data_IF_965608859819
#
_entry.id   IF_965608859819
#
_cell.length_a   1.000
_cell.length_b   1.000
_cell.length_c   1.000
_cell.angle_alpha   90.00
_cell.angle_beta   90.00
_cell.angle_gamma   90.00
#
_symmetry.space_group_name_H-M   'P 1'
#
loop_
_entity.id
_entity.type
_entity.pdbx_description
1 polymer ?
#
# COMPACT_ATOMS: atom_id res chain seq x y z
N UNK A 1 -123.49 106.01 56.95
CA UNK A 1 -123.90 104.35 56.74
C UNK A 1 -124.60 104.19 55.21
N UNK A 2 -123.42 103.46 54.74
CA UNK A 2 -123.97 103.15 53.67
C UNK A 2 -122.95 101.89 53.27
N UNK A 3 -124.05 101.01 52.98
CA UNK A 3 -123.92 99.21 53.19
C UNK A 3 -122.28 98.80 52.64
N UNK A 4 -121.62 98.45 53.65
CA UNK A 4 -120.63 97.65 53.49
C UNK A 4 -121.26 95.74 52.88
N UNK A 5 -121.13 95.54 51.67
CA UNK A 5 -121.85 94.47 51.01
C UNK A 5 -120.46 93.65 50.91
N UNK A 6 -120.35 92.63 52.10
CA UNK A 6 -119.67 91.62 52.15
C UNK A 6 -120.04 90.58 51.00
N UNK A 7 -119.37 90.46 50.49
CA UNK A 7 -119.63 89.53 49.62
C UNK A 7 -119.52 88.38 50.01
N UNK A 8 -120.03 87.23 50.61
CA UNK A 8 -120.38 85.95 51.04
C UNK A 8 -120.09 84.97 49.58
N UNK A 9 -118.63 84.25 49.94
CA UNK A 9 -118.23 83.16 49.22
C UNK A 9 -119.32 82.28 48.90
N UNK A 10 -120.45 82.39 48.24
CA UNK A 10 -121.99 81.67 48.29
C UNK A 10 -121.29 80.08 47.52
N UNK A 11 -120.12 79.48 47.82
CA UNK A 11 -120.20 77.98 46.54
C UNK A 11 -120.50 78.45 45.11
N UNK A 12 -120.79 79.35 44.93
CA UNK A 12 -121.54 79.74 43.47
C UNK A 12 -120.31 79.55 42.19
N UNK A 13 -120.55 79.72 41.29
CA UNK A 13 -119.54 79.47 40.11
C UNK A 13 -119.99 81.49 40.09
N UNK A 14 -118.19 81.52 39.24
CA UNK A 14 -117.61 82.81 39.44
C UNK A 14 -118.58 83.67 38.20
N UNK A 15 -118.88 83.10 37.51
CA UNK A 15 -119.20 83.55 36.16
C UNK A 15 -120.42 84.19 36.00
N UNK A 16 -120.80 85.59 35.57
CA UNK A 16 -121.77 86.12 35.35
C UNK A 16 -123.02 85.60 35.47
N UNK A 17 -124.12 85.49 36.24
CA UNK A 17 -125.73 85.39 36.13
C UNK A 17 -125.66 83.83 36.00
N UNK A 18 -124.78 83.15 36.31
CA UNK A 18 -124.20 82.01 37.04
C UNK A 18 -124.53 81.30 38.46
N UNK A 19 -125.93 80.68 38.31
CA UNK A 19 -126.09 80.07 40.06
C UNK A 19 -125.37 78.88 40.08
N UNK A 20 -124.77 78.17 39.85
CA UNK A 20 -124.13 77.06 39.90
C UNK A 20 -123.28 76.58 40.74
N UNK A 21 -123.43 75.90 41.55
CA UNK A 21 -122.08 75.26 42.09
C UNK A 21 -120.93 75.04 41.56
N UNK A 22 -119.99 75.89 42.49
CA UNK A 22 -118.66 75.66 41.74
C UNK A 22 -117.90 74.04 41.82
N UNK A 23 -117.17 73.74 41.14
CA UNK A 23 -116.82 72.26 41.13
C UNK A 23 -115.73 71.88 42.04
N UNK A 24 -116.18 70.79 42.93
CA UNK A 24 -115.78 69.85 43.77
C UNK A 24 -114.16 69.95 43.45
N UNK A 25 -113.45 70.07 44.55
CA UNK A 25 -112.25 69.99 44.88
C UNK A 25 -111.60 68.60 44.36
N UNK A 26 -110.64 68.04 43.33
CA UNK A 26 -110.19 66.31 43.63
C UNK A 26 -109.68 66.12 44.61
N UNK A 27 -109.74 64.92 45.32
CA UNK A 27 -109.15 64.64 46.74
C UNK A 27 -107.63 64.35 46.12
N UNK A 28 -106.48 64.48 47.56
CA UNK A 28 -105.65 64.74 46.98
C UNK A 28 -104.11 65.53 45.82
N UNK A 29 -105.14 66.72 45.10
CA UNK A 29 -104.43 67.65 44.17
C UNK A 29 -104.39 68.72 45.20
N UNK A 30 -102.77 69.24 45.14
CA UNK A 30 -102.37 70.37 45.38
C UNK A 30 -102.86 71.51 44.77
N UNK A 31 -103.23 72.84 45.34
CA UNK A 31 -103.94 74.11 44.36
C UNK A 31 -105.21 74.60 44.85
N UNK A 32 -105.04 75.81 44.53
CA UNK A 32 -106.98 76.27 44.71
C UNK A 32 -107.74 75.26 44.59
N UNK A 33 -108.70 75.76 45.15
CA UNK A 33 -110.25 75.52 45.04
C UNK A 33 -110.65 75.82 43.60
N UNK A 34 -111.22 75.06 42.32
CA UNK A 34 -112.22 75.57 41.00
C UNK A 34 -112.82 76.57 41.40
N UNK A 35 -112.56 78.03 41.04
CA UNK A 35 -113.30 79.19 40.48
C UNK A 35 -114.90 79.05 40.02
N UNK A 36 -114.61 78.18 38.98
CA UNK A 36 -115.92 77.76 38.34
C UNK A 36 -116.54 76.54 38.30
N UNK A 37 -118.06 76.89 37.71
CA UNK A 37 -118.56 75.22 37.92
C UNK A 37 -117.81 74.04 36.71
N UNK A 38 -118.75 73.00 36.47
CA UNK A 38 -118.27 72.17 35.32
C UNK A 38 -118.25 72.85 33.97
N UNK A 39 -119.20 73.45 33.45
CA UNK A 39 -119.49 73.79 32.67
C UNK A 39 -118.13 73.83 31.50
N UNK A 40 -118.39 73.59 30.26
CA UNK A 40 -116.94 74.19 29.75
C UNK A 40 -116.31 75.72 29.46
N UNK A 41 -117.49 76.16 28.78
CA UNK A 41 -118.02 77.54 28.78
C UNK A 41 -117.77 78.56 30.01
N UNK A 42 -117.67 78.31 31.28
CA UNK A 42 -117.32 78.59 32.27
C UNK A 42 -115.97 78.74 32.83
N UNK A 43 -115.10 79.66 32.47
CA UNK A 43 -113.77 79.63 32.70
C UNK A 43 -113.14 80.81 33.04
N UNK A 44 -112.18 81.36 33.54
CA UNK A 44 -111.77 83.14 33.88
C UNK A 44 -111.47 83.64 32.46
N UNK A 45 -111.30 83.03 31.12
CA UNK A 45 -111.10 83.87 29.64
C UNK A 45 -112.77 84.33 29.39
N UNK A 46 -113.80 83.31 29.33
CA UNK A 46 -114.96 83.48 29.07
C UNK A 46 -115.76 84.45 30.24
N UNK A 47 -115.33 84.12 31.47
CA UNK A 47 -115.83 85.12 32.37
C UNK A 47 -115.86 86.41 32.52
N UNK A 48 -114.31 86.75 32.17
CA UNK A 48 -113.96 88.34 31.58
C UNK A 48 -114.64 88.92 30.43
N UNK A 49 -114.79 88.15 29.39
CA UNK A 49 -115.89 88.13 28.29
C UNK A 49 -116.66 88.87 28.10
N UNK A 50 -117.77 88.12 29.21
CA UNK A 50 -118.87 88.38 29.76
C UNK A 50 -119.50 89.26 30.42
N UNK A 51 -118.05 89.64 31.13
CA UNK A 51 -118.52 90.88 32.06
C UNK A 51 -118.07 91.97 31.31
N UNK A 52 -117.39 92.02 30.27
CA UNK A 52 -117.02 93.80 29.71
C UNK A 52 -118.28 93.39 28.55
N UNK A 53 -118.54 92.25 27.89
CA UNK A 53 -120.36 92.82 27.07
C UNK A 53 -121.24 93.14 28.05
N UNK A 54 -121.43 92.67 29.29
CA UNK A 54 -122.77 93.37 30.11
C UNK A 54 -122.79 94.88 30.31
N UNK A 55 -121.07 95.36 30.74
CA UNK A 55 -121.20 96.61 30.51
C UNK A 55 -121.21 97.21 29.59
N UNK A 56 -120.54 96.82 28.18
CA UNK A 56 -120.47 97.73 27.15
C UNK A 56 -122.38 97.59 26.90
N UNK A 57 -122.93 96.83 27.15
CA UNK A 57 -124.65 96.63 26.46
C UNK A 57 -125.23 97.94 27.51
N UNK A 58 -124.79 98.60 29.02
CA UNK A 58 -124.96 99.65 29.30
C UNK A 58 -124.46 100.70 28.51
N UNK A 59 -123.28 100.85 28.17
CA UNK A 59 -123.00 102.22 27.41
C UNK A 59 -123.62 102.22 26.72
N UNK A 60 -123.72 101.11 25.40
CA UNK A 60 -124.58 100.91 24.37
C UNK A 60 -125.98 101.63 24.38
N UNK A 61 -126.77 101.60 25.63
CA UNK A 61 -128.11 101.81 25.73
C UNK A 61 -128.13 103.32 26.03
N UNK A 62 -127.17 104.14 26.63
CA UNK A 62 -126.91 105.46 27.07
C UNK A 62 -126.98 106.12 25.51
N UNK A 63 -126.46 105.67 24.45
CA UNK A 63 -125.41 106.07 23.29
C UNK A 63 -127.18 106.08 22.59
N UNK A 64 -128.10 105.04 22.96
CA UNK A 64 -128.98 104.53 21.65
C UNK A 64 -129.72 105.93 22.23
N UNK A 65 -129.71 106.51 23.64
CA UNK A 65 -131.08 107.50 24.15
C UNK A 65 -130.15 108.64 23.48
N UNK A 66 -128.93 109.00 23.53
CA UNK A 66 -128.46 110.21 23.05
C UNK A 66 -128.81 110.11 21.40
N UNK A 67 -128.22 108.77 20.67
CA UNK A 67 -128.63 109.43 19.16
C UNK A 67 -130.41 108.82 18.39
N UNK A 68 -131.26 108.72 19.61
CA UNK A 68 -132.81 109.11 19.56
C UNK A 68 -132.89 110.72 19.59
N UNK A 69 -132.22 111.28 20.61
CA UNK A 69 -132.93 112.28 20.37
C UNK A 69 -131.91 113.39 19.83
N UNK A 70 -130.86 112.81 18.63
CA UNK A 70 -130.74 113.62 17.94
C UNK A 70 -131.18 113.63 16.49
N UNK A 71 -131.93 112.25 16.34
CA UNK A 71 -132.90 112.12 14.98
C UNK A 71 -134.44 113.02 15.14
N UNK A 72 -134.67 113.67 16.41
CA UNK A 72 -135.82 114.31 16.58
C UNK A 72 -135.45 115.71 16.26
N UNK A 73 -134.23 116.44 15.99
CA UNK A 73 -133.87 117.57 15.22
C UNK A 73 -133.08 117.81 14.12
N UNK A 74 -134.13 118.80 13.64
CA UNK A 74 -134.04 119.38 11.89
C UNK A 74 -132.33 119.21 11.72
N UNK A 75 -131.72 118.65 10.41
CA UNK A 75 -130.93 118.29 9.93
C UNK A 75 -129.58 119.31 9.79
N UNK A 76 -130.30 120.89 9.68
CA UNK A 76 -129.04 121.88 9.44
C UNK A 76 -129.52 122.88 10.48
N UNK A 77 -128.64 122.51 11.63
CA UNK A 77 -128.49 123.25 13.33
C UNK A 77 -127.09 123.41 13.96
N UNK A 78 -126.96 124.34 14.22
CA UNK A 78 -125.65 124.26 15.92
C UNK A 78 -125.78 123.58 17.03
N UNK A 79 -127.61 123.49 17.10
CA UNK A 79 -128.27 122.53 18.53
C UNK A 79 -127.80 121.52 17.90
N UNK A 80 -128.13 120.34 16.81
CA UNK A 80 -128.18 119.70 16.43
C UNK A 80 -126.24 119.04 16.39
N UNK A 81 -125.29 120.20 15.98
CA UNK A 81 -123.87 119.82 15.94
C UNK A 81 -123.50 119.56 17.46
N UNK A 82 -124.11 120.43 18.82
CA UNK A 82 -123.74 120.44 19.82
C UNK A 82 -124.26 119.23 20.26
N UNK A 83 -125.24 118.62 20.29
CA UNK A 83 -126.06 117.45 20.97
C UNK A 83 -125.18 116.15 20.33
N UNK A 84 -124.87 116.33 19.13
CA UNK A 84 -123.75 115.11 18.40
C UNK A 84 -122.37 115.19 18.95
N UNK A 85 -121.70 116.65 19.47
CA UNK A 85 -121.17 116.77 19.88
C UNK A 85 -120.96 116.01 21.39
N UNK A 86 -121.83 116.52 21.98
CA UNK A 86 -122.02 116.35 23.62
C UNK A 86 -122.58 114.47 23.86
N UNK A 87 -122.95 114.16 22.90
CA UNK A 87 -123.34 112.62 22.50
C UNK A 87 -121.82 111.80 22.17
N UNK A 88 -120.79 112.28 21.27
CA UNK A 88 -119.83 112.09 21.04
C UNK A 88 -118.37 111.83 22.41
N UNK A 89 -118.39 113.04 23.25
CA UNK A 89 -117.81 112.92 24.57
C UNK A 89 -118.81 112.37 25.53
N UNK A 90 -119.83 112.24 25.64
CA UNK A 90 -120.52 111.23 26.51
C UNK A 90 -120.18 109.50 26.03
N UNK A 91 -119.70 109.47 24.93
CA UNK A 91 -119.21 107.99 24.20
C UNK A 91 -118.15 107.77 24.99
N UNK A 92 -117.55 108.80 24.98
CA UNK A 92 -115.69 108.29 25.05
C UNK A 92 -115.71 108.43 26.41
N UNK A 93 -116.18 109.34 27.24
CA UNK A 93 -116.45 109.27 28.49
C UNK A 93 -116.72 107.59 29.46
N UNK A 94 -117.97 107.00 29.00
CA UNK A 94 -118.35 105.94 28.88
C UNK A 94 -117.50 104.68 28.70
N UNK A 95 -116.80 104.89 27.70
CA UNK A 95 -115.70 104.07 27.29
C UNK A 95 -114.57 103.77 27.80
N UNK A 96 -114.21 104.99 28.50
CA UNK A 96 -113.12 105.55 29.19
C UNK A 96 -113.73 104.72 30.53
N UNK A 97 -114.86 104.76 30.76
CA UNK A 97 -115.04 104.30 32.16
C UNK A 97 -115.03 102.85 32.31
N UNK A 98 -115.24 102.35 31.48
CA UNK A 98 -115.45 100.73 31.46
C UNK A 98 -114.42 100.35 31.22
N UNK A 99 -113.36 100.84 30.85
CA UNK A 99 -112.21 100.65 30.62
C UNK A 99 -111.32 100.68 31.52
N UNK A 100 -110.98 101.91 32.80
CA UNK A 100 -111.01 101.74 34.44
C UNK A 100 -111.02 100.74 34.85
N UNK A 101 -112.74 100.64 34.49
CA UNK A 101 -113.50 99.73 35.39
C UNK A 101 -113.14 97.83 35.32
N UNK A 102 -112.65 97.57 33.72
CA UNK A 102 -111.90 96.29 33.58
C UNK A 102 -110.41 96.22 34.25
N UNK A 103 -109.58 97.36 34.11
CA UNK A 103 -108.33 97.51 34.55
C UNK A 103 -108.35 97.77 36.30
N UNK A 104 -109.41 97.73 37.22
CA UNK A 104 -109.14 97.80 38.65
C UNK A 104 -109.76 96.38 38.67
N UNK A 105 -111.29 95.60 37.82
CA UNK A 105 -111.34 94.52 37.73
C UNK A 105 -110.04 93.03 38.11
N UNK A 106 -109.35 93.52 36.80
CA UNK A 106 -108.45 92.79 36.75
C UNK A 106 -107.31 92.62 37.98
N UNK A 107 -106.89 94.32 38.29
CA UNK A 107 -106.34 94.03 39.63
C UNK A 107 -106.59 93.75 40.97
N UNK A 108 -107.90 94.09 41.02
CA UNK A 108 -108.36 92.65 42.40
C UNK A 108 -108.46 91.46 41.83
N UNK A 109 -108.53 90.70 40.93
CA UNK A 109 -108.08 89.33 40.39
C UNK A 109 -106.95 88.92 41.04
N UNK A 110 -106.17 89.77 40.19
CA UNK A 110 -104.56 89.48 40.74
C UNK A 110 -103.53 89.22 42.08
N UNK A 111 -104.84 90.73 42.70
CA UNK A 111 -104.61 90.56 44.05
C UNK A 111 -105.00 89.75 45.28
N UNK A 112 -106.07 89.36 44.57
CA UNK A 112 -106.66 88.20 45.07
C UNK A 112 -105.83 86.22 44.79
N UNK A 113 -105.18 86.53 43.89
CA UNK A 113 -104.27 85.49 43.50
C UNK A 113 -103.17 85.51 44.20
N UNK A 114 -102.80 86.75 44.93
CA UNK A 114 -101.87 86.75 46.32
C UNK A 114 -102.34 86.21 47.85
N UNK A 115 -103.50 87.21 47.45
CA UNK A 115 -103.90 86.83 49.57
C UNK A 115 -104.59 85.07 49.47
N UNK A 116 -105.05 84.42 48.55
CA UNK A 116 -105.29 83.28 48.41
C UNK A 116 -104.09 82.92 49.03
N UNK A 117 -104.39 82.03 50.38
CA UNK A 117 -102.76 81.73 50.87
C UNK A 117 -102.90 80.04 50.35
N UNK A 118 -104.29 79.40 49.66
CA UNK A 118 -103.85 77.59 49.40
C UNK A 118 -103.30 78.08 48.23
N UNK A 119 -102.96 79.05 47.30
CA UNK A 119 -102.08 79.50 45.97
C UNK A 119 -101.18 79.86 46.77
N UNK A 120 -100.75 80.78 47.48
CA UNK A 120 -99.22 80.81 47.73
C UNK A 120 -98.52 79.50 48.80
N UNK A 121 -99.30 78.87 49.36
CA UNK A 121 -99.07 77.50 49.99
C UNK A 121 -98.93 76.35 48.80
N UNK A 122 -99.58 76.68 48.29
CA UNK A 122 -99.46 75.53 47.14
C UNK A 122 -97.69 75.55 46.08
N UNK A 123 -97.90 77.30 46.02
CA UNK A 123 -96.53 77.64 44.97
C UNK A 123 -95.38 77.29 46.12
N UNK A 124 -95.35 77.82 47.49
CA UNK A 124 -94.03 77.27 48.41
C UNK A 124 -94.18 76.14 48.07
N UNK A 125 -95.35 74.74 47.93
CA UNK A 125 -94.77 73.54 48.48
C UNK A 125 -94.43 73.01 47.26
N UNK A 126 -94.62 73.67 45.71
CA UNK A 126 -93.34 73.53 44.84
C UNK A 126 -92.40 74.06 44.90
N UNK A 127 -92.04 75.12 45.35
CA UNK A 127 -90.45 75.38 45.46
C UNK A 127 -89.94 74.68 46.39
N UNK A 128 -90.79 74.26 46.86
CA UNK A 128 -89.87 73.50 48.38
C UNK A 128 -89.03 72.25 47.51
N UNK A 129 -90.27 71.09 46.41
CA UNK A 129 -89.92 69.97 45.93
C UNK A 129 -89.07 70.15 45.19
N UNK A 130 -88.88 71.23 44.49
CA UNK A 130 -88.09 71.47 43.55
C UNK A 130 -86.59 71.66 43.91
N UNK A 131 -86.47 72.26 45.04
CA UNK A 131 -85.15 72.44 45.48
C UNK A 131 -84.57 71.04 46.57
N UNK A 132 -85.71 70.06 46.79
CA UNK A 132 -85.22 68.90 47.38
C UNK A 132 -84.96 68.45 46.27
N UNK A 133 -85.79 68.02 44.88
CA UNK A 133 -85.46 67.12 43.89
C UNK A 133 -83.80 67.65 43.10
N UNK A 134 -83.74 68.71 43.35
CA UNK A 134 -82.40 69.25 42.59
C UNK A 134 -80.99 69.40 43.75
N UNK A 135 -81.41 69.32 45.45
CA UNK A 135 -80.22 68.75 46.52
C UNK A 135 -80.56 67.26 45.72
N UNK A 136 -81.35 66.33 45.73
CA UNK A 136 -80.93 64.54 45.42
C UNK A 136 -80.65 64.56 44.37
N UNK A 137 -80.83 65.30 42.98
CA UNK A 137 -79.79 65.36 41.67
C UNK A 137 -78.87 65.88 42.53
N UNK A 138 -78.36 66.76 42.79
CA UNK A 138 -76.77 67.27 43.45
C UNK A 138 -76.06 66.25 44.02
N UNK A 139 -76.58 65.43 45.38
CA UNK A 139 -76.21 64.03 46.12
C UNK A 139 -75.86 62.98 45.23
N UNK A 140 -76.58 62.63 43.90
CA UNK A 140 -76.40 61.47 43.32
C UNK A 140 -75.38 62.29 42.32
N UNK A 141 -75.05 62.96 41.62
CA UNK A 141 -74.29 63.54 40.68
C UNK A 141 -72.53 63.28 41.57
N UNK A 142 -72.44 64.12 43.13
CA UNK A 142 -71.23 63.94 43.87
C UNK A 142 -71.09 62.48 44.11
N UNK A 143 -72.02 61.67 44.47
CA UNK A 143 -71.62 60.09 44.68
C UNK A 143 -71.34 59.99 43.12
N UNK A 144 -72.05 59.91 42.50
CA UNK A 144 -71.20 59.49 40.61
C UNK A 144 -69.54 59.99 40.65
N UNK A 145 -69.76 60.95 40.85
CA UNK A 145 -68.23 62.07 41.01
C UNK A 145 -67.28 60.78 41.23
N UNK A 146 -67.79 60.76 42.81
CA UNK A 146 -66.48 60.17 43.85
C UNK A 146 -66.66 58.41 43.63
N UNK A 147 -67.78 57.60 42.58
CA UNK A 147 -67.71 56.50 42.54
C UNK A 147 -66.23 56.20 41.13
N UNK A 148 -66.56 57.61 40.30
CA UNK A 148 -65.77 57.52 38.94
C UNK A 148 -64.47 58.24 39.18
N UNK A 149 -63.79 58.82 40.50
CA UNK A 149 -62.87 58.63 41.06
C UNK A 149 -62.12 57.82 41.75
N UNK A 150 -63.10 57.29 42.69
CA UNK A 150 -62.48 55.87 43.39
C UNK A 150 -62.17 54.56 41.82
N UNK A 151 -62.91 54.33 40.96
CA UNK A 151 -62.72 53.59 39.57
C UNK A 151 -61.96 54.46 38.92
N UNK A 152 -61.26 55.39 38.97
CA UNK A 152 -60.05 56.17 37.95
C UNK A 152 -59.12 55.41 38.54
N UNK A 153 -59.21 55.56 40.11
CA UNK A 153 -57.73 55.15 40.64
C UNK A 153 -57.00 54.06 41.26
N UNK A 154 -58.37 53.11 41.37
CA UNK A 154 -58.12 51.98 41.30
C UNK A 154 -57.89 51.34 39.52
N UNK A 155 -57.87 51.72 38.62
CA UNK A 155 -58.05 51.73 37.00
C UNK A 155 -56.37 51.79 37.55
N UNK A 156 -55.88 53.08 37.89
CA UNK A 156 -54.10 53.47 37.64
C UNK A 156 -53.68 52.71 38.65
N UNK A 157 -53.64 52.36 39.85
CA UNK A 157 -53.01 51.59 40.87
C UNK A 157 -53.22 49.75 39.95
N UNK A 158 -53.74 49.14 39.08
CA UNK A 158 -53.75 47.98 38.23
C UNK A 158 -52.98 48.33 37.25
N UNK A 159 -53.04 49.65 36.98
CA UNK A 159 -52.05 49.77 35.62
C UNK A 159 -50.41 49.86 36.33
N UNK A 160 -50.55 50.70 37.31
CA UNK A 160 -48.94 50.93 37.92
C UNK A 160 -48.63 49.27 38.55
N UNK A 161 -49.87 48.79 38.78
CA UNK A 161 -48.79 47.13 39.56
C UNK A 161 -49.07 46.32 37.83
N UNK A 162 -49.59 46.16 37.12
CA UNK A 162 -49.10 45.55 36.05
C UNK A 162 -47.63 46.17 34.97
N UNK A 163 -47.51 47.30 34.92
CA UNK A 163 -46.41 48.08 34.75
C UNK A 163 -45.05 47.51 35.58
N UNK A 164 -45.42 47.73 37.22
CA UNK A 164 -44.32 47.06 37.99
C UNK A 164 -43.59 45.20 37.36
N UNK A 165 -44.56 44.54 37.29
CA UNK A 165 -45.76 42.95 37.09
C UNK A 165 -44.31 42.76 35.84
N UNK A 166 -45.24 43.66 34.62
CA UNK A 166 -44.40 44.07 33.61
C UNK A 166 -42.68 43.95 33.65
N UNK A 167 -42.12 44.90 34.09
CA UNK A 167 -40.62 45.21 34.80
C UNK A 167 -39.84 44.32 35.43
N UNK A 168 -40.64 43.92 36.12
CA UNK A 168 -39.95 42.11 36.46
C UNK A 168 -39.42 41.06 35.75
N UNK A 169 -41.04 40.67 35.28
CA UNK A 169 -41.20 39.66 34.33
C UNK A 169 -39.74 40.12 33.01
N UNK A 170 -39.62 41.20 32.54
CA UNK A 170 -38.40 41.76 31.55
C UNK A 170 -37.30 41.43 32.54
N UNK A 171 -36.76 41.95 33.86
CA UNK A 171 -35.74 42.06 34.14
C UNK A 171 -35.54 40.28 34.86
N UNK A 172 -36.05 39.66 34.63
CA UNK A 172 -36.28 37.89 34.78
C UNK A 172 -35.75 37.34 33.90
N UNK A 173 -36.25 37.67 32.74
CA UNK A 173 -36.47 37.04 31.45
C UNK A 173 -34.52 37.67 30.97
N UNK A 174 -34.54 39.13 31.07
CA UNK A 174 -33.08 39.32 30.64
C UNK A 174 -32.18 38.13 31.42
N UNK A 175 -32.23 38.52 33.12
CA UNK A 175 -31.19 37.79 33.95
C UNK A 175 -31.55 36.26 33.71
N UNK A 176 -31.86 35.53 33.21
CA UNK A 176 -32.25 34.33 32.54
C UNK A 176 -31.30 34.23 31.37
N UNK A 177 -31.54 35.02 30.60
CA UNK A 177 -30.64 35.60 28.91
C UNK A 177 -29.41 35.47 29.36
N UNK A 178 -28.85 36.50 30.38
CA UNK A 178 -27.74 36.35 30.59
C UNK A 178 -26.81 35.63 31.04
N UNK A 179 -27.78 34.80 32.16
CA UNK A 179 -27.20 33.45 32.74
C UNK A 179 -26.99 32.66 31.49
N UNK A 180 -27.73 32.43 30.91
CA UNK A 180 -27.89 31.14 29.93
C UNK A 180 -27.02 31.64 28.67
N UNK A 181 -26.06 32.88 28.58
CA UNK A 181 -25.35 33.32 27.89
C UNK A 181 -23.97 32.70 28.59
N UNK A 182 -23.74 33.29 29.81
CA UNK A 182 -22.93 32.98 30.61
C UNK A 182 -22.44 31.04 30.55
N UNK A 183 -23.75 30.77 31.28
CA UNK A 183 -23.36 29.08 30.94
C UNK A 183 -23.09 28.79 29.51
N UNK A 184 -23.79 29.14 28.55
CA UNK A 184 -22.69 28.61 26.97
C UNK A 184 -21.74 29.24 26.94
N UNK A 185 -21.15 30.27 27.14
CA UNK A 185 -19.71 30.69 27.38
C UNK A 185 -18.32 29.83 28.26
N UNK A 186 -19.18 29.68 29.29
CA UNK A 186 -18.36 28.48 30.05
C UNK A 186 -18.02 26.99 29.53
N UNK A 187 -19.32 26.41 28.55
CA UNK A 187 -19.02 25.32 27.83
C UNK A 187 -18.41 25.32 26.40
N UNK A 188 -18.61 26.26 25.85
CA UNK A 188 -17.50 26.73 24.73
C UNK A 188 -16.45 26.48 25.21
N UNK A 189 -15.69 27.39 26.51
CA UNK A 189 -14.09 27.26 26.61
C UNK A 189 -13.74 26.73 27.23
N UNK A 190 -14.45 25.19 28.07
CA UNK A 190 -14.66 23.97 28.42
C UNK A 190 -14.39 23.21 27.30
N UNK A 191 -15.31 23.37 26.08
CA UNK A 191 -14.99 22.58 25.15
C UNK A 191 -13.95 22.37 24.53
N UNK A 192 -13.42 23.65 24.11
CA UNK A 192 -12.12 23.98 23.59
C UNK A 192 -10.92 23.68 23.78
N UNK A 193 -10.55 23.89 25.46
CA UNK A 193 -9.49 23.22 26.24
C UNK A 193 -9.73 21.67 26.52
N UNK A 194 -10.50 21.06 26.04
CA UNK A 194 -10.74 19.69 26.04
C UNK A 194 -10.60 19.19 24.10
N UNK A 195 -10.72 19.60 23.65
CA UNK A 195 -10.17 19.76 22.27
C UNK A 195 -8.69 19.85 22.04
N UNK A 196 -8.14 21.47 22.33
CA UNK A 196 -6.89 21.47 22.41
C UNK A 196 -5.98 20.44 23.17
N UNK A 197 -6.60 19.98 24.32
CA UNK A 197 -6.22 18.81 25.24
C UNK A 197 -5.99 17.32 24.63
N UNK A 198 -7.04 17.49 23.48
CA UNK A 198 -7.12 16.07 22.80
C UNK A 198 -6.23 16.23 21.49
N UNK A 199 -6.31 17.07 21.03
CA UNK A 199 -5.32 17.75 20.20
C UNK A 199 -3.56 17.45 20.38
N UNK A 200 -3.56 17.99 21.22
CA UNK A 200 -1.79 17.78 22.46
C UNK A 200 -1.52 16.65 22.45
N UNK A 201 -2.93 15.44 22.78
CA UNK A 201 -2.56 14.25 23.33
C UNK A 201 -2.21 13.28 21.83
N UNK A 202 -2.94 13.50 20.88
CA UNK A 202 -2.87 13.43 19.51
C UNK A 202 -1.85 13.38 18.64
N UNK A 203 -1.19 14.70 18.07
CA UNK A 203 0.56 15.11 18.12
C UNK A 203 1.73 14.71 19.36
N UNK A 204 1.40 14.17 20.21
CA UNK A 204 2.41 13.45 20.79
C UNK A 204 2.69 12.05 20.22
N UNK A 205 1.66 11.68 20.56
CA UNK A 205 1.05 9.79 20.18
C UNK A 205 1.48 9.98 18.45
N UNK A 206 1.44 11.40 17.78
CA UNK A 206 1.97 10.89 16.26
C UNK A 206 3.68 11.41 16.31
N UNK A 207 3.93 11.89 17.09
CA UNK A 207 5.65 12.34 17.62
C UNK A 207 5.99 10.85 18.10
N UNK A 208 5.61 10.16 19.10
CA UNK A 208 6.09 8.86 19.50
C UNK A 208 5.87 7.91 18.37
N UNK A 209 5.19 7.49 17.80
CA UNK A 209 5.15 6.83 16.67
C UNK A 209 5.84 6.65 15.28
N UNK A 210 6.08 8.53 14.70
CA UNK A 210 7.45 8.71 13.96
C UNK A 210 8.64 8.30 14.13
N UNK A 211 9.03 8.78 15.98
CA UNK A 211 10.33 8.31 16.68
C UNK A 211 10.60 6.66 16.83
N UNK A 212 9.65 6.01 16.98
CA UNK A 212 9.65 4.31 16.90
C UNK A 212 9.31 4.05 15.53
N UNK A 213 8.93 4.69 14.72
CA UNK A 213 9.19 4.28 13.23
C UNK A 213 10.65 4.78 12.26
N UNK A 214 11.67 5.42 13.13
CA UNK A 214 12.70 6.30 12.94
C UNK A 214 13.93 5.10 13.20
N UNK A 215 13.44 4.99 14.70
CA UNK A 215 14.05 3.85 15.03
C UNK A 215 14.59 2.67 14.58
N UNK A 216 13.05 2.00 14.11
CA UNK A 216 12.94 0.74 13.44
C UNK A 216 13.76 0.74 12.19
N UNK A 217 13.19 1.71 11.11
CA UNK A 217 14.27 1.95 10.20
C UNK A 217 15.16 2.19 10.77
N UNK A 218 16.11 3.00 10.84
CA UNK A 218 17.74 2.44 11.64
C UNK A 218 18.36 1.10 12.23
N UNK A 219 17.36 0.42 13.11
CA UNK A 219 17.73 -1.17 13.47
C UNK A 219 17.48 -1.82 11.70
N UNK A 220 16.22 -1.80 11.01
CA UNK A 220 16.97 -2.09 9.92
C UNK A 220 18.09 -2.21 8.73
N UNK A 221 18.63 -0.60 9.19
CA UNK A 221 19.15 -0.34 8.01
C UNK A 221 20.97 -1.01 8.80
N UNK A 222 20.81 -0.50 10.28
CA UNK A 222 22.09 -1.01 10.43
C UNK A 222 21.78 -3.13 10.64
N UNK A 223 20.54 -3.88 10.67
CA UNK A 223 20.68 -5.21 10.48
C UNK A 223 21.11 -5.39 9.03
N UNK A 224 20.86 -4.30 8.01
CA UNK A 224 21.09 -4.71 6.49
C UNK A 224 22.63 -4.59 6.35
N UNK A 225 22.96 -3.53 6.97
CA UNK A 225 24.66 -3.09 6.88
C UNK A 225 25.51 -3.90 7.76
N UNK A 226 24.80 -4.89 9.01
CA UNK A 226 25.53 -6.30 9.55
C UNK A 226 25.54 -7.81 8.53
N UNK A 227 24.29 -7.33 7.60
CA UNK A 227 24.06 -8.80 6.85
C UNK A 227 25.00 -8.63 5.57
N UNK A 228 25.35 -7.34 5.19
CA UNK A 228 26.10 -7.09 4.09
C UNK A 228 27.29 -7.37 4.49
N UNK A 229 28.07 -6.76 5.66
CA UNK A 229 29.42 -7.32 6.00
C UNK A 229 29.65 -8.64 6.16
N UNK A 230 28.78 -9.41 6.53
CA UNK A 230 28.62 -11.13 6.96
C UNK A 230 28.61 -11.56 5.42
N UNK A 231 27.84 -11.29 4.42
CA UNK A 231 28.02 -11.49 2.87
C UNK A 231 29.29 -11.32 2.43
N UNK A 232 29.73 -10.10 2.62
CA UNK A 232 31.00 -9.60 2.30
C UNK A 232 32.03 -10.61 2.68
N UNK A 233 32.29 -10.91 4.13
CA UNK A 233 32.97 -11.85 4.91
C UNK A 233 32.66 -13.20 4.60
N UNK A 234 31.78 -13.84 4.34
CA UNK A 234 31.52 -14.92 3.40
C UNK A 234 32.39 -15.26 2.26
N UNK A 235 31.92 -14.01 1.60
CA UNK A 235 33.00 -14.47 0.26
C UNK A 235 34.27 -14.38 0.14
N UNK A 236 34.51 -13.44 1.05
CA UNK A 236 36.03 -13.23 1.49
C UNK A 236 36.50 -14.54 1.52
N UNK A 237 36.19 -15.26 2.70
CA UNK A 237 36.01 -16.33 3.34
C UNK A 237 36.16 -17.47 2.11
N UNK A 238 35.25 -17.25 1.09
CA UNK A 238 34.94 -18.37 -0.30
C UNK A 238 36.20 -18.68 -0.80
N UNK A 239 36.50 -17.12 -1.44
CA UNK A 239 37.97 -16.81 -2.07
C UNK A 239 39.13 -17.05 -1.54
N UNK A 240 39.29 -16.99 0.09
CA UNK A 240 40.63 -17.71 0.70
C UNK A 240 40.78 -18.68 0.32
N UNK A 241 39.34 -19.68 0.66
CA UNK A 241 39.42 -21.19 0.50
C UNK A 241 39.82 -21.68 -0.84
N UNK A 242 39.04 -21.23 -1.80
CA UNK A 242 39.44 -21.11 -3.02
C UNK A 242 40.96 -21.20 -3.70
N UNK A 243 41.29 -20.10 -3.02
CA UNK A 243 43.22 -19.51 -3.32
C UNK A 243 43.79 -20.83 -2.50
N UNK A 244 43.45 -21.09 -1.27
CA UNK A 244 44.38 -22.45 -0.54
C UNK A 244 44.06 -23.50 -1.38
N UNK A 245 42.92 -24.03 -1.46
CA UNK A 245 42.56 -25.00 -2.44
C UNK A 245 43.33 -25.32 -4.09
N UNK A 246 43.53 -24.19 -4.64
CA UNK A 246 44.33 -24.36 -5.78
C UNK A 246 45.96 -23.61 -5.44
N UNK A 247 46.21 -23.16 -4.21
CA UNK A 247 47.73 -23.62 -3.76
C UNK A 247 48.05 -25.10 -3.51
N UNK A 248 47.33 -25.34 -2.66
CA UNK A 248 47.07 -26.82 -1.91
C UNK A 248 47.43 -28.01 -3.80
N UNK A 249 46.39 -27.46 -4.61
CA UNK A 249 46.68 -27.92 -6.10
C UNK A 249 47.84 -27.92 -6.66
N UNK A 250 47.99 -26.92 -6.22
CA UNK A 250 49.71 -26.79 -7.09
C UNK A 250 50.75 -27.29 -6.31
N UNK A 251 51.28 -27.48 -5.18
CA UNK A 251 51.97 -28.17 -4.48
C UNK A 251 51.67 -29.56 -4.70
N UNK A 252 50.45 -30.06 -4.54
CA UNK A 252 50.80 -31.23 -4.79
C UNK A 252 50.76 -31.66 -6.45
N UNK A 253 50.63 -31.15 -7.27
CA UNK A 253 51.47 -31.18 -8.65
C UNK A 253 52.83 -30.62 -8.89
N UNK A 254 52.98 -30.04 -8.45
CA UNK A 254 54.28 -29.49 -7.79
C UNK A 254 55.36 -30.94 -7.34
N UNK A 255 55.19 -31.20 -6.47
CA UNK A 255 55.46 -32.57 -5.80
C UNK A 255 55.35 -33.69 -6.79
N UNK A 256 54.29 -33.90 -7.33
CA UNK A 256 53.65 -34.90 -8.12
C UNK A 256 55.14 -34.50 -9.20
N UNK A 257 55.30 -34.02 -10.07
CA UNK A 257 56.49 -33.52 -10.71
C UNK A 257 57.65 -33.51 -10.35
N UNK A 258 58.27 -33.50 -9.10
CA UNK A 258 59.18 -33.32 -8.28
C UNK A 258 59.43 -35.18 -8.16
N UNK A 259 58.19 -35.80 -8.23
CA UNK A 259 58.73 -37.65 -8.01
C UNK A 259 58.66 -37.94 -9.03
N UNK A 260 58.42 -37.33 -10.19
CA UNK A 260 58.34 -38.16 -11.61
C UNK A 260 59.56 -37.76 -12.40
N UNK A 261 60.17 -36.20 -12.28
CA UNK A 261 61.73 -35.91 -12.21
C UNK A 261 62.75 -36.92 -11.44
N UNK A 262 62.66 -37.01 -10.49
CA UNK A 262 63.26 -37.81 -9.47
C UNK A 262 63.12 -39.00 -9.96
N UNK A 263 62.24 -39.83 -10.43
CA UNK A 263 62.02 -41.14 -10.96
C UNK A 263 62.78 -41.10 -12.67
N UNK A 264 62.80 -39.83 -13.36
CA UNK A 264 63.35 -39.86 -14.36
C UNK A 264 64.92 -39.91 -13.86
N UNK A 265 65.53 -39.09 -13.46
CA UNK A 265 67.34 -39.19 -12.81
C UNK A 265 67.46 -40.45 -12.35
N UNK A 266 66.65 -41.03 -11.65
CA UNK A 266 66.44 -42.61 -10.91
C UNK A 266 66.89 -43.87 -12.53
N UNK A 267 65.62 -43.37 -13.10
CA UNK A 267 65.93 -44.45 -14.06
C UNK A 267 67.35 -43.85 -15.26
N UNK A 268 67.64 -42.44 -15.54
CA UNK A 268 68.73 -42.14 -16.43
C UNK A 268 70.21 -42.49 -15.19
N UNK A 269 69.93 -42.78 -14.23
CA UNK A 269 71.26 -43.15 -13.07
C UNK A 269 71.14 -44.48 -13.46
N UNK A 270 70.27 -45.71 -13.60
CA UNK A 270 70.04 -46.99 -13.64
C UNK A 270 70.74 -47.41 -15.12
N UNK A 271 70.17 -46.49 -16.35
CA UNK A 271 70.71 -46.61 -17.49
C UNK A 271 72.53 -46.55 -17.89
N UNK A 272 72.89 -45.19 -16.71
CA UNK A 272 74.03 -45.12 -17.09
C UNK A 272 74.83 -46.18 -16.32
N UNK A 273 74.44 -46.75 -14.64
CA UNK A 273 74.61 -47.72 -14.25
C UNK A 273 74.93 -48.73 -15.20
N UNK A 274 73.62 -49.32 -16.01
CA UNK A 274 73.87 -50.23 -17.14
C UNK A 274 74.83 -49.98 -18.06
N UNK A 275 74.67 -49.14 -18.51
CA UNK A 275 76.22 -48.54 -19.45
C UNK A 275 77.33 -48.49 -19.29
N UNK A 276 77.61 -47.94 -17.94
CA UNK A 276 79.10 -48.76 -16.85
C UNK A 276 78.98 -49.75 -16.79
N UNK A 277 78.22 -50.67 -16.40
CA UNK A 277 78.26 -52.37 -16.45
C UNK A 277 78.78 -52.65 -17.67
N UNK A 278 78.27 -52.16 -18.85
CA UNK A 278 78.30 -52.74 -20.14
C UNK A 278 79.89 -52.34 -20.63
N UNK A 279 80.45 -50.96 -20.18
CA UNK A 279 81.70 -50.60 -20.48
C UNK A 279 82.90 -51.15 -20.15
N UNK A 280 82.59 -51.80 -18.10
CA UNK A 280 83.21 -52.57 -17.26
C UNK A 280 83.41 -53.91 -18.09
N UNK A 281 82.29 -54.46 -18.09
CA UNK A 281 82.40 -56.02 -19.06
C UNK A 281 82.90 -56.00 -20.36
N UNK A 282 83.15 -54.73 -21.26
CA UNK A 282 84.05 -54.46 -22.38
C UNK A 282 85.63 -53.98 -22.00
N UNK A 283 85.85 -53.39 -21.10
CA UNK A 283 86.90 -53.34 -20.18
C UNK A 283 87.61 -54.74 -20.03
N UNK A 284 87.16 -55.53 -18.73
CA UNK A 284 87.20 -56.90 -18.52
C UNK A 284 87.72 -57.59 -19.56
N UNK A 285 86.61 -57.81 -20.24
CA UNK A 285 86.65 -58.85 -21.49
C UNK A 285 87.73 -57.80 -22.54
N UNK A 286 88.49 -56.98 -22.52
CA UNK A 286 89.44 -56.60 -23.47
C UNK A 286 90.77 -56.60 -22.63
N UNK A 287 91.01 -56.46 -21.37
CA UNK A 287 92.09 -56.63 -20.64
C UNK A 287 92.45 -58.47 -20.36
N UNK A 288 90.81 -59.45 -20.86
CA UNK A 288 90.87 -60.45 -20.89
C UNK A 288 91.71 -60.96 -21.80
N UNK A 289 91.10 -60.56 -22.91
CA UNK A 289 91.72 -60.85 -24.49
C UNK A 289 92.93 -60.06 -24.87
N UNK A 290 93.06 -58.78 -23.67
CA UNK A 290 94.60 -58.80 -24.23
C UNK A 290 95.80 -59.51 -23.35
N UNK A 291 95.56 -60.43 -21.91
CA UNK A 291 96.04 -61.27 -21.43
C UNK A 291 96.73 -62.46 -22.28
N UNK A 292 95.34 -62.93 -22.58
CA UNK A 292 95.20 -64.09 -23.64
C UNK A 292 96.48 -63.98 -24.50
N UNK A 293 96.16 -63.00 -25.28
CA UNK A 293 96.98 -62.43 -26.05
C UNK A 293 98.68 -62.32 -26.17
N UNK A 294 99.03 -61.24 -24.65
CA UNK A 294 99.72 -61.81 -23.93
C UNK A 294 100.30 -63.44 -24.00
N UNK A 295 99.48 -64.10 -23.23
CA UNK A 295 99.96 -65.32 -23.11
C UNK A 295 99.91 -66.33 -24.28
N UNK A 296 99.27 -66.26 -25.24
CA UNK A 296 99.50 -66.44 -26.63
C UNK A 296 101.07 -66.03 -27.21
N UNK A 297 101.04 -64.62 -26.91
CA UNK A 297 102.62 -64.32 -27.60
C UNK A 297 103.34 -65.03 -26.79
N UNK A 298 103.61 -64.95 -25.78
CA UNK A 298 104.54 -65.95 -24.66
C UNK A 298 104.62 -67.22 -25.41
N UNK A 299 103.19 -68.04 -25.56
CA UNK A 299 103.75 -69.60 -25.55
C UNK A 299 103.94 -69.52 -27.73
N UNK A 300 103.63 -68.66 -28.28
CA UNK A 300 104.29 -68.32 -29.28
C UNK A 300 105.42 -68.07 -29.41
N UNK A 301 106.27 -67.32 -28.45
CA UNK A 301 107.74 -67.01 -28.35
C UNK A 301 108.51 -68.42 -27.64
N UNK A 302 107.91 -69.06 -27.02
CA UNK A 302 108.22 -70.07 -26.31
C UNK A 302 108.09 -71.93 -27.52
N UNK A 303 107.34 -71.56 -27.88
CA UNK A 303 107.27 -72.19 -28.94
C UNK A 303 107.78 -72.79 -30.40
N UNK A 304 108.17 -70.77 -30.64
CA UNK A 304 109.08 -70.61 -31.53
C UNK A 304 111.12 -70.86 -31.33
N UNK A 305 110.97 -70.70 -30.01
CA UNK A 305 112.18 -70.87 -29.56
C UNK A 305 112.29 -72.65 -29.63
N UNK A 306 111.14 -73.39 -29.55
CA UNK A 306 111.76 -74.78 -29.04
C UNK A 306 111.38 -75.58 -30.73
N UNK A 307 110.90 -74.50 -31.81
CA UNK A 307 111.00 -74.74 -33.20
C UNK A 307 112.67 -74.72 -33.66
N UNK A 308 112.81 -73.32 -33.22
CA UNK A 308 114.38 -73.05 -33.45
C UNK A 308 115.19 -74.33 -32.54
N UNK A 309 115.41 -74.51 -31.48
CA UNK A 309 115.79 -75.60 -30.97
C UNK A 309 115.72 -77.29 -31.23
N UNK A 310 114.93 -77.33 -32.10
CA UNK A 310 114.61 -78.88 -33.35
C UNK A 310 115.09 -78.16 -34.22
N UNK A 311 114.87 -76.97 -34.83
CA UNK A 311 115.41 -76.75 -36.19
C UNK A 311 117.31 -77.00 -36.41
N UNK A 312 117.85 -76.45 -35.13
CA UNK A 312 118.86 -76.49 -34.80
C UNK A 312 119.81 -78.39 -34.63
N UNK A 313 118.77 -78.68 -34.01
CA UNK A 313 119.12 -80.29 -34.07
C UNK A 313 118.71 -80.86 -35.31
N UNK A 314 117.90 -80.62 -35.72
CA UNK A 314 117.38 -81.12 -37.21
C UNK A 314 119.01 -80.93 -38.21
N UNK A 315 119.29 -79.40 -37.84
CA UNK A 315 120.20 -79.46 -38.87
C UNK A 315 121.61 -79.89 -38.47
N UNK A 316 121.82 -80.56 -37.26
CA UNK A 316 123.24 -81.09 -36.91
C UNK A 316 122.92 -82.50 -37.36
N UNK A 317 121.66 -83.09 -37.25
CA UNK A 317 121.71 -84.51 -37.36
C UNK A 317 121.77 -84.63 -39.12
N UNK A 318 120.99 -83.46 -39.75
CA UNK A 318 121.09 -83.36 -41.00
C UNK A 318 122.51 -83.30 -41.30
N UNK A 319 123.49 -82.73 -40.90
CA UNK A 319 125.03 -82.22 -41.34
C UNK A 319 125.86 -84.36 -40.71
N UNK A 320 125.32 -84.62 -39.30
CA UNK A 320 125.77 -85.97 -39.22
C UNK A 320 125.39 -87.02 -40.48
N UNK A 321 124.33 -86.81 -40.80
CA UNK A 321 123.30 -87.73 -42.38
C UNK A 321 123.97 -87.45 -43.46
N UNK A 322 124.67 -86.53 -43.59
CA UNK A 322 125.26 -86.03 -44.66
C UNK A 322 127.06 -86.76 -44.62
N UNK A 323 127.36 -86.28 -43.63
CA UNK A 323 128.99 -87.40 -43.05
C UNK A 323 129.04 -88.46 -43.30
N UNK A 324 127.85 -89.43 -42.81
CA UNK A 324 127.42 -90.91 -42.84
C UNK A 324 127.46 -90.99 -44.25
N UNK A 325 126.88 -90.00 -45.66
CA UNK A 325 126.41 -90.41 -46.43
C UNK A 325 127.59 -90.87 -47.54
N UNK A 326 128.57 -89.58 -47.27
CA UNK A 326 129.73 -89.12 -47.68
C UNK A 326 131.32 -89.98 -47.16
N UNK A 327 130.98 -90.59 -45.84
CA UNK A 327 131.58 -91.81 -45.93
C UNK A 327 131.23 -93.48 -46.34
N UNK A 328 129.89 -93.49 -46.57
CA UNK A 328 129.40 -94.52 -47.34
C UNK A 328 129.69 -94.78 -48.76
N UNK A 329 129.86 -93.04 -49.47
CA UNK A 329 129.85 -93.24 -50.88
C UNK A 329 131.37 -93.44 -51.26
N UNK A 330 132.55 -92.98 -50.12
CA UNK A 330 133.99 -92.91 -50.23
C UNK A 330 133.83 -94.64 -50.29
N UNK A 331 133.51 -95.47 -49.21
CA UNK A 331 133.47 -96.74 -48.66
C UNK A 331 132.96 -97.95 -50.02
N UNK A 332 131.49 -97.28 -50.90
CA UNK A 332 131.07 -98.07 -52.42
C UNK A 332 132.01 -97.43 -52.94
N UNK A 333 132.71 -96.40 -53.54
CA UNK A 333 133.58 -96.38 -54.36
C UNK A 333 135.12 -97.12 -54.59
N UNK A 334 135.09 -97.18 -53.15
CA UNK A 334 136.61 -98.03 -52.60
C UNK A 334 135.95 -99.55 -53.06
N UNK A 335 134.63 -99.68 -53.10
CA UNK A 335 134.52 -101.09 -53.07
C UNK A 335 134.23 -101.51 -54.75
N UNK A 336 133.82 -100.38 -55.11
CA UNK A 336 133.28 -100.47 -56.40
C UNK A 336 135.01 -100.36 -57.68
N UNK A 337 135.80 -99.88 -57.35
CA UNK A 337 136.88 -99.87 -57.80
C UNK A 337 137.77 -101.24 -57.69
N UNK A 338 137.88 -101.90 -55.89
CA UNK A 338 138.32 -103.39 -56.00
C UNK A 338 137.41 -104.36 -56.73
N UNK A 339 135.77 -103.92 -56.56
CA UNK A 339 135.29 -105.26 -57.45
C UNK A 339 135.33 -104.98 -59.57
N UNK A 340 135.85 -103.88 -59.56
CA UNK A 340 136.32 -103.88 -60.88
C UNK A 340 137.90 -103.87 -61.60
N UNK A 341 138.41 -104.44 -60.14
CA UNK A 341 140.08 -104.69 -60.36
C UNK A 341 140.36 -106.94 -60.39
N UNK A 342 138.85 -106.70 -59.38
CA UNK A 342 138.55 -108.46 -59.78
C UNK A 342 137.91 -108.96 -60.51
N UNK A 343 136.65 -108.40 -60.97
CA UNK A 343 136.52 -108.17 -62.87
C UNK A 343 137.51 -108.35 -63.79
N UNK A 344 138.33 -107.32 -63.72
CA UNK A 344 139.51 -107.51 -64.78
C UNK A 344 140.49 -108.79 -64.70
N UNK A 345 140.45 -109.30 -63.10
CA UNK A 345 141.28 -110.40 -62.82
C UNK A 345 140.56 -111.51 -63.32
N UNK A 346 139.46 -111.77 -63.48
CA UNK A 346 138.59 -112.81 -63.81
C UNK A 346 138.23 -112.91 -65.18
N UNK A 347 138.53 -111.75 -66.00
CA UNK A 347 138.10 -111.85 -67.49
C UNK A 347 139.49 -112.34 -67.89
N UNK A 348 140.37 -112.06 -67.28
CA UNK A 348 141.97 -112.62 -67.98
C UNK A 348 142.00 -113.95 -68.09
N UNK A 349 140.98 -114.55 -66.51
CA UNK A 349 141.92 -115.90 -66.19
C UNK A 349 140.28 -116.78 -67.07
N UNK A 350 139.50 -115.95 -67.87
CA UNK A 350 138.19 -116.51 -68.64
C UNK A 350 139.04 -116.91 -69.78
N UNK A 351 139.64 -115.88 -70.31
CA UNK A 351 140.63 -115.90 -71.71
C UNK A 351 141.49 -116.48 -71.66
N UNK A 352 142.63 -117.36 -70.56
CA UNK A 352 143.48 -118.46 -70.02
C UNK A 352 142.78 -119.76 -70.73
N UNK A 353 141.27 -119.72 -69.46
CA UNK A 353 141.09 -120.78 -69.61
C UNK A 353 140.22 -121.42 -70.87
N UNK A 354 139.87 -120.78 -71.51
CA UNK A 354 139.40 -120.58 -73.33
C UNK A 354 140.53 -121.12 -73.75
N UNK A 355 141.39 -120.64 -74.10
CA UNK A 355 143.03 -120.70 -75.02
C UNK A 355 143.06 -122.58 -74.42
N UNK A 356 142.92 -122.73 -73.32
CA UNK A 356 143.21 -124.44 -72.37
C UNK A 356 142.26 -125.47 -72.97
N UNK A 357 140.99 -124.88 -72.88
CA UNK A 357 139.96 -125.52 -73.56
C UNK A 357 140.06 -125.68 -75.04
N UNK A 358 141.06 -124.80 -75.77
CA UNK A 358 140.72 -125.03 -77.29
C UNK A 358 141.90 -125.99 -77.60
N UNK A 359 142.90 -126.02 -76.89
CA UNK A 359 143.52 -127.24 -76.93
C UNK A 359 142.96 -128.50 -76.21
N UNK A 360 142.26 -128.88 -75.72
CA UNK A 360 142.21 -129.98 -75.34
C UNK A 360 141.14 -130.65 -76.17
N UNK A 361 140.09 -129.42 -76.62
CA UNK A 361 139.17 -130.18 -77.51
C UNK A 361 139.89 -130.70 -78.77
N UNK A 362 140.81 -130.19 -78.88
CA UNK A 362 141.87 -130.40 -80.79
C UNK A 362 142.79 -131.71 -79.81
N UNK A 363 142.91 -132.11 -78.70
CA UNK A 363 143.31 -133.35 -78.69
C UNK A 363 141.54 -134.32 -78.65
N UNK A 364 140.70 -134.16 -78.27
CA UNK A 364 139.48 -134.97 -78.33
C UNK A 364 139.68 -135.56 -79.65
N UNK A 365 138.93 -134.58 -80.56
CA UNK A 365 139.05 -134.81 -81.70
C UNK A 365 140.21 -135.91 -82.09
N UNK A 366 141.22 -135.87 -82.07
CA UNK A 366 142.30 -136.45 -82.72
C UNK A 366 142.13 -138.00 -81.87
N UNK A 367 141.55 -138.33 -80.74
CA UNK A 367 141.09 -139.55 -80.36
C UNK A 367 140.10 -140.20 -81.04
N UNK A 368 139.33 -139.50 -80.96
CA UNK A 368 137.70 -139.71 -82.10
C UNK A 368 138.16 -140.21 -83.48
N UNK A 369 139.15 -139.73 -83.78
CA UNK A 369 139.88 -140.32 -85.08
C UNK A 369 140.26 -141.56 -84.84
N UNK A 370 140.85 -141.87 -83.78
CA UNK A 370 141.44 -143.55 -83.80
C UNK A 370 140.12 -144.48 -82.64
N UNK A 371 139.23 -143.92 -82.46
CA UNK A 371 138.18 -144.99 -82.02
C UNK A 371 137.54 -145.34 -83.07
N UNK A 372 136.56 -144.27 -84.10
CA UNK A 372 135.97 -145.26 -85.16
C UNK A 372 136.81 -145.91 -86.63
N UNK A 373 138.00 -145.94 -86.89
CA UNK A 373 139.36 -146.94 -87.41
C UNK A 373 138.90 -148.45 -86.37
N UNK A 374 138.19 -148.48 -84.88
CA UNK A 374 138.61 -149.44 -84.26
C UNK A 374 136.88 -149.64 -84.74
N UNK A 375 136.22 -149.48 -84.65
CA UNK A 375 134.76 -149.87 -84.74
C UNK A 375 134.46 -150.57 -86.40
N UNK A 376 135.19 -150.60 -87.23
CA UNK A 376 135.16 -151.24 -88.36
C UNK A 376 135.58 -152.32 -88.76
N UNK A 377 136.52 -152.60 -87.60
CA UNK A 377 137.43 -154.13 -87.28
C UNK A 377 136.63 -154.72 -86.29
N UNK A 378 135.63 -154.49 -85.48
CA UNK A 378 134.68 -155.20 -84.95
C UNK A 378 132.99 -156.26 -85.46
N UNK A 379 132.75 -155.32 -86.25
CA UNK A 379 131.84 -155.92 -87.38
C UNK A 379 132.19 -156.76 -88.28
N UNK A 380 133.43 -157.04 -88.80
CA UNK A 380 133.80 -158.13 -89.29
C UNK A 380 133.50 -159.58 -88.47
N UNK A 381 134.02 -159.44 -87.06
CA UNK A 381 133.84 -160.77 -86.08
C UNK A 381 132.86 -161.26 -85.95
N UNK A 382 131.46 -160.33 -85.93
CA UNK A 382 130.43 -160.87 -85.66
C UNK A 382 129.60 -161.71 -86.71
N UNK A 383 129.95 -161.07 -88.12
CA UNK A 383 129.49 -162.09 -89.04
C UNK A 383 129.68 -164.13 -88.95
N UNK A 384 130.82 -164.15 -88.36
CA UNK A 384 131.18 -165.24 -88.16
C UNK A 384 130.60 -166.37 -86.96
N UNK A 385 130.31 -165.60 -85.92
CA UNK A 385 129.48 -166.11 -84.57
C UNK A 385 127.98 -166.44 -84.86
N UNK A 386 127.45 -165.98 -85.87
CA UNK A 386 125.93 -166.52 -86.25
C UNK A 386 125.78 -167.83 -86.78
N UNK A 387 127.10 -167.77 -88.04
CA UNK A 387 126.94 -169.66 -88.81
C UNK A 387 127.06 -170.61 -87.54
N UNK A 388 127.85 -170.44 -86.51
CA UNK A 388 128.46 -171.44 -85.83
C UNK A 388 127.13 -171.61 -84.38
N UNK A 389 125.83 -171.37 -84.11
CA UNK A 389 124.99 -171.18 -83.32
C UNK A 389 123.69 -172.29 -83.85
N UNK A 390 123.51 -171.56 -85.08
CA UNK A 390 122.52 -172.66 -86.08
C UNK A 390 122.74 -174.26 -85.58
N UNK A 391 123.45 -174.92 -86.03
CA UNK A 391 124.10 -175.90 -85.90
C UNK A 391 124.29 -176.61 -84.67
N UNK A 392 124.65 -175.72 -83.34
CA UNK A 392 124.50 -176.75 -82.15
C UNK A 392 122.84 -176.83 -81.79
N UNK A 393 121.29 -175.89 -82.12
CA UNK A 393 120.45 -176.24 -82.10
C UNK A 393 119.57 -178.10 -82.40
N UNK A 394 120.12 -178.12 -83.54
CA UNK A 394 119.69 -179.21 -84.24
C UNK A 394 120.35 -180.54 -83.50
N UNK A 395 121.50 -180.57 -82.46
CA UNK A 395 121.97 -181.67 -82.35
C UNK A 395 121.08 -181.77 -80.86
N UNK A 396 120.59 -181.01 -80.28
CA UNK A 396 119.38 -181.26 -78.76
C UNK A 396 118.30 -182.07 -79.43
N UNK A 397 117.88 -181.98 -80.48
CA UNK A 397 116.38 -182.85 -80.91
C UNK A 397 116.29 -184.02 -81.04
N UNK A 398 117.20 -184.80 -80.48
CA UNK A 398 118.10 -186.47 -80.98
C UNK A 398 117.95 -187.10 -80.14
N UNK A 399 118.07 -186.97 -78.73
CA UNK A 399 118.25 -187.92 -77.69
C UNK A 399 117.31 -188.64 -77.17
N UNK A 400 116.95 -189.22 -76.75
CA UNK A 400 115.29 -189.91 -76.54
C UNK A 400 114.56 -190.09 -74.73
N UNK A 401 113.25 -189.92 -74.63
CA UNK A 401 112.50 -191.42 -74.76
C UNK A 401 111.38 -191.62 -75.18
#
# INVERSE_FOLDING_TARGET
>A
MTAADGTQDDGRCAYPGCAEPRRPRSPGRSGPSPKFCARPDHNPQSARQARARVSGQRAGRVVATAGALSEELPPEGRVRQLVGRWAAATREAAVAAEAQAALLTAAVEALDEYRDETTVEARLAQARSDVDAAQAARLRAEEQARLAEQLRAEAEEARRSAERDAAAARADAEQQIAAARADAEQQIAEARTQAAHRTGLAEEARDAAETARREAEAERDRAGEERAAALTRAHDADLHRRAAEADAGAARRAERRAREEAAREHDALVEARAQWSVTERSLTEAVQSRTGQRDEAVAARDEARAAAAAAREQARDAERERDAARRAERDARSLADGAASRAAAAEQARLEALTDAARAAQRAEDADRRATGAETTAREASERVGALTAELASLRARLPR
#
